data_IF_088239727044
#
_entry.id   IF_088239727044
#
_cell.length_a   1.000
_cell.length_b   1.000
_cell.length_c   1.000
_cell.angle_alpha   90.00
_cell.angle_beta   90.00
_cell.angle_gamma   90.00
#
_symmetry.space_group_name_H-M   'P 1'
#
loop_
_entity.id
_entity.type
_entity.pdbx_description
1 polymer ?
#
# COMPACT_ATOMS: atom_id res chain seq x y z
N UNK A 1 17.93 -14.06 10.67
CA UNK A 1 18.25 -13.29 9.31
C UNK A 1 17.41 -12.96 8.95
N UNK A 2 17.31 -11.16 8.43
CA UNK A 2 16.12 -10.63 8.62
C UNK A 2 15.85 -10.44 7.04
N UNK A 3 14.62 -11.83 6.47
CA UNK A 3 14.56 -11.96 5.44
C UNK A 3 13.65 -10.93 4.42
N UNK A 4 13.98 -9.65 4.15
CA UNK A 4 13.29 -8.58 3.78
C UNK A 4 14.11 -7.69 2.51
N UNK A 5 14.52 -8.64 1.93
CA UNK A 5 15.77 -8.12 1.24
C UNK A 5 14.82 -8.22 -0.43
N UNK A 6 14.56 -9.49 -0.65
CA UNK A 6 14.88 -9.69 -2.48
C UNK A 6 13.35 -9.83 -3.06
N UNK A 7 11.65 -10.60 -2.11
CA UNK A 7 10.84 -10.93 -2.54
C UNK A 7 10.10 -9.25 -2.51
N UNK A 8 10.28 -8.40 -1.24
CA UNK A 8 10.01 -7.11 -0.83
C UNK A 8 9.95 -6.71 -2.22
N UNK A 9 11.42 -6.56 -2.86
CA UNK A 9 11.89 -5.69 -4.02
C UNK A 9 11.19 -6.03 -4.73
N UNK A 10 10.95 -7.32 -5.33
CA UNK A 10 9.98 -8.13 -6.58
C UNK A 10 8.78 -7.48 -6.73
N UNK A 11 8.51 -7.92 -5.51
CA UNK A 11 6.57 -6.99 -5.65
C UNK A 11 6.61 -6.06 -5.38
N UNK A 12 7.26 -5.38 -5.09
CA UNK A 12 7.13 -3.66 -5.14
C UNK A 12 7.52 -3.29 -6.59
N UNK A 13 8.28 -4.09 -7.31
CA UNK A 13 8.66 -3.79 -8.61
C UNK A 13 7.32 -4.25 -9.45
N UNK A 14 6.63 -5.40 -9.41
CA UNK A 14 5.32 -5.68 -9.86
C UNK A 14 4.39 -4.95 -9.74
N UNK A 15 4.17 -4.37 -8.81
CA UNK A 15 2.96 -3.58 -7.87
C UNK A 15 3.49 -2.04 -8.78
N UNK A 16 4.27 -1.96 -8.81
CA UNK A 16 5.21 -0.26 -9.56
C UNK A 16 4.03 -0.07 -10.49
N UNK A 17 4.05 -1.12 -11.90
CA UNK A 17 3.05 -0.54 -13.05
C UNK A 17 2.28 -0.78 -12.80
N UNK A 18 1.36 -1.25 -11.70
CA UNK A 18 -0.07 -1.40 -11.58
C UNK A 18 -0.01 -0.23 -10.11
N UNK A 19 0.84 0.42 -10.30
CA UNK A 19 0.32 1.62 -8.92
C UNK A 19 0.40 2.58 -10.31
N UNK A 20 1.16 2.74 -10.86
CA UNK A 20 1.73 3.91 -11.82
C UNK A 20 0.45 3.51 -13.21
N UNK A 21 -0.23 2.55 -13.20
CA UNK A 21 -1.66 2.96 -14.09
C UNK A 21 -2.28 3.72 -13.50
N UNK A 22 -2.28 4.19 -11.95
CA UNK A 22 -3.45 4.75 -11.02
C UNK A 22 -5.04 4.10 -10.75
N UNK A 23 -5.00 2.73 -11.05
CA UNK A 23 -5.91 1.86 -10.89
C UNK A 23 -6.21 1.16 -9.83
N UNK A 24 -5.16 1.34 -8.82
CA UNK A 24 -4.90 0.08 -7.73
C UNK A 24 -5.44 1.10 -6.14
N UNK A 25 -6.40 0.41 -5.73
CA UNK A 25 -7.03 1.05 -4.48
C UNK A 25 -5.57 0.63 -3.79
N UNK A 26 -5.89 1.08 -2.48
CA UNK A 26 -5.11 1.39 -0.96
C UNK A 26 -5.81 0.44 -0.39
N UNK A 27 -5.13 -0.36 0.13
CA UNK A 27 -6.05 -1.43 0.86
C UNK A 27 -5.83 -1.00 2.68
N UNK A 28 -6.10 0.18 3.07
CA UNK A 28 -5.94 0.68 4.32
C UNK A 28 -7.57 1.81 3.79
N UNK A 29 -7.36 2.62 3.03
CA UNK A 29 -8.50 3.79 2.40
C UNK A 29 -9.34 3.51 1.53
N UNK A 30 -9.06 2.60 0.54
CA UNK A 30 -9.88 1.92 -0.53
C UNK A 30 -10.10 2.84 -1.92
N UNK A 31 -9.03 4.58 -1.81
CA UNK A 31 -9.23 5.62 -2.38
C UNK A 31 -8.03 4.87 -3.68
N UNK A 32 -8.00 4.98 -4.68
CA UNK A 32 -7.20 4.73 -5.85
C UNK A 32 -5.90 5.15 -5.18
N UNK A 33 -4.63 5.06 -5.62
CA UNK A 33 -2.99 5.31 -5.58
C UNK A 33 -2.82 6.17 -7.21
N UNK A 34 -2.51 7.37 -7.35
CA UNK A 34 -2.55 8.11 -8.35
C UNK A 34 -0.72 7.43 -8.98
N UNK A 35 -0.92 7.68 -10.11
CA UNK A 35 0.71 7.41 -10.57
C UNK A 35 1.48 8.29 -10.44
N UNK A 36 2.61 8.23 -9.96
CA UNK A 36 3.69 8.48 -8.92
C UNK A 36 3.56 9.05 -7.40
N UNK A 37 2.29 9.25 -7.27
CA UNK A 37 2.28 9.32 -5.98
C UNK A 37 2.60 8.17 -5.33
N UNK A 38 3.28 8.65 -3.97
CA UNK A 38 4.16 8.11 -3.11
C UNK A 38 3.07 6.86 -1.94
N UNK A 39 3.79 5.98 -2.58
CA UNK A 39 3.37 4.49 -1.87
C UNK A 39 4.08 3.64 -1.27
N UNK A 40 3.59 2.72 -0.64
CA UNK A 40 4.27 1.41 0.64
C UNK A 40 3.62 0.31 0.23
N UNK A 41 4.40 -0.90 0.44
CA UNK A 41 3.75 -2.11 0.69
C UNK A 41 3.61 -2.57 1.76
N UNK A 42 2.59 -2.51 2.20
CA UNK A 42 2.15 -2.76 3.43
C UNK A 42 2.74 -4.42 3.32
N UNK A 43 2.75 -4.64 5.41
CA UNK A 43 2.65 -5.67 5.63
C UNK A 43 1.59 -6.10 6.39
N UNK A 44 1.28 -7.60 6.53
CA UNK A 44 0.51 -7.92 7.66
C UNK A 44 1.00 -8.15 8.99
N UNK A 45 -0.01 -7.38 9.91
CA UNK A 45 0.20 -7.76 10.96
C UNK A 45 0.97 -8.26 12.14
N UNK A 46 0.17 -10.12 11.72
CA UNK A 46 0.53 -10.92 12.44
C UNK A 46 1.31 -11.80 11.22
N UNK A 47 1.65 -11.50 10.20
CA UNK A 47 2.62 -11.81 9.35
C UNK A 47 3.02 -11.65 8.59
N UNK A 48 4.24 -11.24 8.81
CA UNK A 48 5.31 -9.99 8.17
C UNK A 48 6.20 -10.36 7.16
N UNK A 49 5.45 -12.04 6.78
CA UNK A 49 5.89 -12.45 5.44
C UNK A 49 5.19 -12.46 4.45
N UNK A 50 3.73 -11.79 4.41
CA UNK A 50 2.42 -11.56 4.06
C UNK A 50 2.36 -10.25 3.90
N UNK A 51 2.46 -9.52 2.41
CA UNK A 51 1.69 -8.86 1.91
C UNK A 51 0.02 -8.42 1.89
N UNK A 52 -0.24 -7.34 2.98
CA UNK A 52 -1.08 -6.59 2.62
C UNK A 52 -1.61 -6.25 0.75
N UNK A 53 -1.00 -5.73 1.20
CA UNK A 53 -0.91 -5.16 -0.71
C UNK A 53 -0.47 -3.19 -0.39
N UNK A 54 -0.76 -2.60 -1.33
CA UNK A 54 -0.01 -0.95 -1.72
C UNK A 54 -0.63 -0.43 -1.08
N UNK A 55 -0.38 0.61 0.03
CA UNK A 55 -0.64 1.63 0.62
C UNK A 55 -0.57 3.10 0.52
N UNK A 56 -1.38 3.94 0.66
CA UNK A 56 -0.39 5.63 0.11
C UNK A 56 0.43 5.42 1.53
N UNK A 57 1.89 6.39 1.20
CA UNK A 57 2.87 6.06 2.21
C UNK A 57 2.30 7.26 3.02
N UNK A 58 1.51 8.23 2.77
CA UNK A 58 0.21 8.62 3.78
C UNK A 58 -0.19 7.90 5.03
N UNK A 59 -0.70 6.96 4.35
CA UNK A 59 -1.76 5.85 5.06
C UNK A 59 -1.03 5.11 5.69
N UNK A 60 0.17 4.56 5.49
CA UNK A 60 1.06 3.56 6.16
C UNK A 60 1.80 3.98 7.15
N UNK A 61 2.08 5.57 6.74
CA UNK A 61 2.51 6.09 8.07
C UNK A 61 1.61 6.90 9.02
N UNK A 62 0.61 7.26 8.89
CA UNK A 62 -0.43 7.77 9.75
C UNK A 62 -1.27 6.87 10.30
N UNK A 63 -1.22 5.55 9.86
CA UNK A 63 -1.94 4.40 10.66
C UNK A 63 -1.44 4.17 12.09
N UNK A 64 0.46 3.81 12.36
CA UNK A 64 0.36 4.41 13.46
C UNK A 64 -0.25 5.45 14.37
N UNK A 65 -0.92 6.39 14.29
CA UNK A 65 -1.54 7.23 14.79
C UNK A 65 -3.37 7.29 14.66
N UNK A 66 -3.71 7.06 13.73
CA UNK A 66 -5.74 7.25 12.88
C UNK A 66 -6.23 6.64 12.07
N UNK A 67 -7.21 6.05 12.38
CA UNK A 67 -7.93 5.05 11.63
C UNK A 67 -8.95 6.38 11.01
N UNK A 68 -8.80 6.78 9.68
CA UNK A 68 -9.11 7.58 8.62
C UNK A 68 -10.53 7.06 7.93
N UNK A 69 -11.80 7.52 8.18
CA UNK A 69 -13.05 6.69 7.34
C UNK A 69 -12.41 7.22 6.12
N UNK A 70 -12.98 5.79 5.16
CA UNK A 70 -12.75 6.09 4.06
C UNK A 70 -13.92 7.25 3.36
N UNK A 71 -13.42 8.05 2.36
CA UNK A 71 -13.82 9.04 1.97
C UNK A 71 -14.83 8.31 0.76
N UNK A 72 -16.20 8.37 1.22
CA UNK A 72 -17.88 7.90 0.32
C UNK A 72 -17.16 8.79 -1.64
N UNK A 73 -17.02 8.30 -2.71
CA UNK A 73 -17.01 8.33 -3.59
C UNK A 73 -19.03 8.13 -3.79
N UNK A 74 -19.78 8.99 -4.01
CA UNK A 74 -20.72 9.44 -4.21
C UNK A 74 -20.80 8.99 -5.92
N UNK A 75 -21.58 8.89 -6.53
CA UNK A 75 -22.00 8.80 -7.41
C UNK A 75 -23.54 8.64 -8.18
#
# INVERSE_FOLDING_TARGET
MRGYGAAHKRLRRRLASQVASGTVPCARCGELIAPGEPWDLGHDDFDRSRYSGPEHARCNRATAGRRKRPASRVW
#
